data_IF_496112259665
#
_entry.id   IF_496112259665
#
_cell.length_a   1.000
_cell.length_b   1.000
_cell.length_c   1.000
_cell.angle_alpha   90.00
_cell.angle_beta   90.00
_cell.angle_gamma   90.00
#
_symmetry.space_group_name_H-M   'P 1'
#
loop_
_entity.id
_entity.type
_entity.pdbx_description
1 polymer ?
#
# COMPACT_ATOMS: atom_id res chain seq x y z
N UNK A 1 -1.08 3.87 -16.82
CA UNK A 1 0.24 4.54 -16.06
C UNK A 1 1.73 4.37 -16.52
N UNK A 2 3.29 4.73 -15.79
CA UNK A 2 4.29 5.37 -16.72
C UNK A 2 4.32 3.47 -16.32
N UNK A 3 4.78 2.70 -15.91
CA UNK A 3 5.32 1.12 -15.61
C UNK A 3 4.60 0.46 -16.92
N UNK A 4 3.13 0.91 -17.53
CA UNK A 4 2.87 0.34 -18.66
C UNK A 4 3.37 0.75 -19.79
N UNK A 5 3.06 2.10 -19.80
CA UNK A 5 3.98 3.06 -21.47
C UNK A 5 5.42 2.31 -21.21
N UNK A 6 6.52 2.13 -20.05
CA UNK A 6 7.88 1.59 -20.13
C UNK A 6 7.64 0.59 -20.48
N UNK A 7 6.87 -0.50 -20.19
CA UNK A 7 6.62 -2.10 -20.37
C UNK A 7 6.47 -2.07 -22.05
N UNK A 8 5.48 -1.44 -22.67
CA UNK A 8 5.17 -1.54 -23.91
C UNK A 8 6.30 -0.85 -25.26
N UNK A 9 6.85 -0.17 -24.52
CA UNK A 9 8.39 0.79 -25.10
C UNK A 9 9.13 -0.70 -25.27
N UNK A 10 9.27 -1.45 -24.55
CA UNK A 10 10.24 -2.80 -24.54
C UNK A 10 9.70 -3.85 -24.95
N UNK A 11 8.42 -3.82 -25.06
CA UNK A 11 7.80 -5.28 -25.52
C UNK A 11 6.59 -4.47 -26.56
N UNK A 12 7.00 -4.37 -27.43
CA UNK A 12 5.79 -3.61 -28.55
C UNK A 12 4.47 -4.65 -29.21
N UNK A 13 4.92 -5.94 -29.04
CA UNK A 13 4.19 -6.86 -29.31
C UNK A 13 2.64 -7.04 -28.25
N UNK A 14 3.01 -6.28 -26.99
CA UNK A 14 1.92 -6.09 -26.05
C UNK A 14 1.13 -4.62 -25.90
N UNK A 15 1.75 -3.52 -27.06
CA UNK A 15 1.26 -2.73 -26.87
C UNK A 15 -0.22 -2.70 -27.11
N UNK A 16 -1.07 -1.50 -26.08
CA UNK A 16 -2.37 -1.75 -25.64
C UNK A 16 -3.16 -2.47 -25.41
N UNK A 17 -2.39 -3.89 -25.01
CA UNK A 17 -3.54 -5.03 -24.31
C UNK A 17 -2.64 -5.33 -23.10
N UNK A 18 -2.35 -4.24 -22.36
CA UNK A 18 -2.20 -4.60 -20.67
C UNK A 18 -3.35 -3.97 -20.39
N UNK A 19 -4.23 -4.23 -19.75
CA UNK A 19 -5.45 -4.42 -18.93
C UNK A 19 -4.76 -4.47 -17.30
N UNK A 20 -5.06 -3.58 -16.65
CA UNK A 20 -4.52 -3.31 -14.89
C UNK A 20 -5.59 -3.01 -13.94
N UNK A 21 -5.94 -3.73 -12.90
CA UNK A 21 -6.61 -3.51 -12.10
C UNK A 21 -6.46 -3.34 -10.34
N UNK A 22 -7.05 -2.33 -10.24
CA UNK A 22 -6.70 -1.40 -8.76
C UNK A 22 -7.90 -1.97 -7.72
N UNK A 23 -7.78 -2.47 -7.26
CA UNK A 23 -8.55 -2.46 -5.76
C UNK A 23 -8.02 -3.24 -4.62
N UNK A 24 -9.11 -3.33 -3.48
CA UNK A 24 -8.19 -4.05 -2.88
C UNK A 24 -7.95 -5.63 -2.53
N UNK A 25 -6.75 -5.98 -2.07
CA UNK A 25 -6.16 -7.21 -2.10
C UNK A 25 -7.20 -8.67 -1.52
N UNK A 26 -8.17 -7.91 -0.75
CA UNK A 26 -8.68 -9.36 -0.76
C UNK A 26 -10.14 -9.27 -1.80
N UNK A 27 -10.52 -8.22 -2.37
CA UNK A 27 -11.31 -8.52 -3.47
C UNK A 27 -10.43 -8.83 -4.77
N UNK A 28 -9.34 -8.36 -5.16
CA UNK A 28 -8.54 -9.19 -6.16
C UNK A 28 -8.47 -11.15 -6.07
N UNK A 29 -8.52 -11.34 -4.65
CA UNK A 29 -8.19 -12.64 -4.56
C UNK A 29 -9.81 -13.48 -4.53
N UNK A 30 -10.77 -12.65 -4.28
CA UNK A 30 -12.32 -13.11 -4.57
C UNK A 30 -12.21 -13.26 -6.18
N UNK A 31 -12.05 -12.10 -6.54
CA UNK A 31 -12.04 -12.67 -7.96
C UNK A 31 -11.41 -13.68 -9.06
N UNK A 32 -10.15 -13.94 -8.43
CA UNK A 32 -9.26 -15.49 -8.93
C UNK A 32 -9.84 -16.08 -8.52
N UNK A 33 -10.62 -16.27 -7.11
CA UNK A 33 -11.32 -17.72 -6.79
C UNK A 33 -12.67 -17.82 -7.86
N UNK A 34 -13.24 -16.37 -8.01
CA UNK A 34 -15.10 -16.91 -8.69
C UNK A 34 -14.31 -16.88 -10.25
N UNK A 35 -13.11 -17.19 -10.54
CA UNK A 35 -12.65 -17.49 -12.24
C UNK A 35 -12.48 -15.62 -12.91
N UNK A 36 -12.52 -15.26 -12.28
CA UNK A 36 -12.16 -13.75 -12.60
C UNK A 36 -13.51 -12.67 -12.24
N UNK A 37 -14.40 -13.10 -12.19
CA UNK A 37 -15.51 -11.94 -11.48
C UNK A 37 -15.73 -11.83 -10.55
N UNK A 38 -15.83 -10.29 -9.99
CA UNK A 38 -15.99 -9.63 -9.21
C UNK A 38 -16.84 -8.67 -9.26
N UNK A 39 -17.44 -7.95 -7.76
CA UNK A 39 -18.61 -7.09 -7.31
C UNK A 39 -18.17 -5.95 -6.88
N UNK A 40 -18.02 -4.90 -7.22
CA UNK A 40 -17.47 -3.33 -6.29
C UNK A 40 -18.56 -2.80 -6.25
N UNK A 41 -19.47 -2.77 -5.37
CA UNK A 41 -20.94 -1.96 -5.13
C UNK A 41 -21.34 -2.88 -5.76
N UNK A 42 -22.28 -1.65 -7.11
CA UNK A 42 -23.46 -2.44 -7.85
C UNK A 42 -22.48 -2.19 -9.00
N UNK A 43 -21.44 -2.78 -9.65
CA UNK A 43 -20.64 -2.96 -10.87
C UNK A 43 -20.57 -4.11 -10.31
N UNK A 44 -20.68 -5.49 -11.58
CA UNK A 44 -20.50 -6.55 -11.44
C UNK A 44 -19.38 -6.36 -12.97
N UNK A 45 -18.08 -7.27 -13.15
CA UNK A 45 -16.83 -7.42 -14.23
C UNK A 45 -16.47 -8.38 -13.75
N UNK A 46 -16.07 -8.88 -15.26
CA UNK A 46 -14.82 -10.43 -15.37
C UNK A 46 -14.29 -10.08 -16.03
N UNK A 47 -13.02 -9.74 -15.57
CA UNK A 47 -11.53 -9.88 -16.23
C UNK A 47 -10.58 -11.22 -15.51
N UNK A 48 -9.89 -12.08 -16.11
CA UNK A 48 -9.43 -13.10 -15.93
C UNK A 48 -8.31 -12.51 -15.81
N UNK A 49 -7.90 -12.54 -14.73
CA UNK A 49 -5.83 -11.96 -14.48
C UNK A 49 -4.79 -13.09 -14.87
N UNK A 50 -3.69 -12.59 -15.65
CA UNK A 50 -2.88 -13.56 -15.70
C UNK A 50 -1.72 -13.03 -14.93
N UNK A 51 -1.45 -12.21 -13.71
CA UNK A 51 -0.59 -12.22 -12.77
C UNK A 51 -1.62 -11.17 -11.51
N UNK A 52 -0.96 -11.65 -10.42
CA UNK A 52 -1.53 -10.99 -9.35
C UNK A 52 -0.08 -10.61 -8.62
N UNK A 53 -0.37 -9.14 -7.65
CA UNK A 53 0.65 -8.16 -7.13
C UNK A 53 0.12 -7.98 -5.75
N UNK A 54 0.54 -8.19 -4.64
CA UNK A 54 0.25 -7.91 -2.89
C UNK A 54 1.76 -8.11 -2.24
N UNK A 55 1.59 -8.03 -0.95
CA UNK A 55 2.66 -8.11 0.05
C UNK A 55 3.21 -9.28 -0.16
N UNK A 56 4.62 -9.90 -0.17
CA UNK A 56 4.60 -11.12 -0.25
C UNK A 56 4.33 -12.12 0.46
N UNK A 57 4.25 -11.85 1.37
CA UNK A 57 3.36 -13.02 2.77
C UNK A 57 2.10 -13.59 1.73
N UNK A 58 1.37 -12.92 1.55
CA UNK A 58 0.23 -12.77 0.67
C UNK A 58 0.20 -13.78 -0.43
N UNK A 59 1.49 -13.17 -1.22
CA UNK A 59 1.30 -13.97 -2.47
C UNK A 59 2.37 -15.45 -2.24
N UNK A 60 3.27 -15.71 -1.29
CA UNK A 60 3.50 -16.53 -0.96
C UNK A 60 2.68 -17.98 -0.37
N UNK A 61 1.39 -17.45 0.71
CA UNK A 61 0.42 -18.07 0.70
C UNK A 61 -0.67 -18.54 -0.33
N UNK A 62 -1.12 -17.23 -0.66
CA UNK A 62 -1.66 -18.43 -2.50
C UNK A 62 -1.18 -19.09 -3.47
N UNK A 63 0.46 -19.28 -3.19
CA UNK A 63 1.06 -19.95 -4.02
C UNK A 63 1.06 -21.18 -3.40
N UNK A 64 1.00 -21.33 -2.13
CA UNK A 64 1.10 -22.62 -1.38
C UNK A 64 -0.27 -22.89 -1.11
N UNK A 65 -1.41 -22.66 -1.45
CA UNK A 65 -2.76 -22.75 -1.89
C UNK A 65 -3.28 -23.10 -3.15
N UNK A 66 -2.41 -23.42 -3.91
CA UNK A 66 -2.41 -23.48 -5.60
C UNK A 66 -3.30 -22.44 -6.22
N UNK A 67 -3.47 -21.40 -6.09
CA UNK A 67 -3.81 -20.39 -6.79
C UNK A 67 -2.96 -19.51 -7.57
N UNK A 68 -1.44 -19.14 -7.35
CA UNK A 68 -0.69 -18.65 -8.12
C UNK A 68 0.05 -19.77 -8.39
N UNK A 69 0.95 -19.19 -9.54
CA UNK A 69 2.08 -20.34 -9.60
C UNK A 69 3.44 -19.36 -9.30
N UNK A 70 4.27 -20.59 -8.64
CA UNK A 70 5.36 -20.47 -7.98
C UNK A 70 6.94 -19.69 -8.59
N UNK A 71 7.82 -19.84 -8.47
CA UNK A 71 8.30 -18.75 -6.45
C UNK A 71 7.84 -17.39 -6.89
N UNK A 72 7.19 -16.73 -5.93
CA UNK A 72 6.86 -14.98 -5.41
C UNK A 72 8.03 -14.21 -6.19
N UNK A 73 7.71 -13.17 -7.09
CA UNK A 73 8.98 -12.48 -7.14
C UNK A 73 8.70 -10.89 -6.48
N UNK A 74 9.47 -10.85 -5.97
CA UNK A 74 9.83 -9.80 -4.88
C UNK A 74 10.58 -8.28 -5.59
N UNK A 75 9.94 -7.36 -5.70
CA UNK A 75 10.27 -6.24 -6.57
C UNK A 75 10.63 -5.05 -5.81
N UNK A 76 9.60 -4.49 -4.68
CA UNK A 76 10.15 -3.08 -4.29
C UNK A 76 9.40 -3.31 -2.67
N UNK A 77 9.81 -2.63 -2.10
CA UNK A 77 9.78 -2.03 -0.48
C UNK A 77 9.09 -1.02 -0.50
N UNK A 78 8.04 -0.52 0.81
CA UNK A 78 7.36 0.66 1.10
C UNK A 78 7.79 0.61 2.50
N UNK A 79 7.89 1.96 3.31
CA UNK A 79 7.78 2.51 4.89
C UNK A 79 6.79 3.05 4.77
N UNK A 80 6.85 2.73 6.38
CA UNK A 80 5.49 4.24 6.78
C UNK A 80 6.11 5.59 6.91
N UNK A 81 5.65 6.62 7.18
CA UNK A 81 5.14 7.78 7.31
C UNK A 81 4.34 8.24 7.90
N UNK A 82 4.75 9.59 8.80
CA UNK A 82 3.67 10.61 9.36
C UNK A 82 3.20 11.69 7.84
N UNK A 83 1.74 11.47 7.74
CA UNK A 83 1.20 12.53 6.93
C UNK A 83 0.38 13.62 7.72
N UNK A 84 1.16 14.78 7.10
CA UNK A 84 0.62 15.95 8.05
C UNK A 84 -0.13 16.75 7.12
N UNK A 85 -0.77 18.01 7.56
CA UNK A 85 -1.16 18.81 6.38
C UNK A 85 0.63 20.07 6.66
N UNK A 86 0.14 20.45 4.89
CA UNK A 86 1.61 20.94 4.15
C UNK A 86 2.63 21.51 5.43
N UNK A 87 1.81 22.05 6.16
CA UNK A 87 2.78 23.28 6.43
C UNK A 87 2.75 22.41 8.67
N UNK A 88 2.54 21.51 8.80
CA UNK A 88 2.66 20.92 9.99
C UNK A 88 2.37 21.47 11.03
N UNK A 89 0.71 22.37 11.11
CA UNK A 89 0.62 22.89 12.63
C UNK A 89 0.63 22.86 13.81
N UNK A 90 0.20 21.38 13.48
CA UNK A 90 0.33 20.67 15.06
C UNK A 90 2.01 20.19 15.84
N UNK A 91 2.77 20.53 14.25
CA UNK A 91 4.43 20.23 15.31
C UNK A 91 4.82 19.09 15.63
N UNK A 92 4.02 18.02 14.87
CA UNK A 92 4.37 16.78 14.77
C UNK A 92 5.94 16.47 14.99
N UNK A 93 6.73 15.72 15.29
CA UNK A 93 7.95 15.44 14.82
C UNK A 93 8.55 14.21 15.09
N UNK A 94 7.71 12.81 15.60
CA UNK A 94 7.37 11.61 14.92
C UNK A 94 6.14 10.96 15.67
N UNK A 95 6.70 9.62 16.03
CA UNK A 95 5.84 8.58 15.99
C UNK A 95 4.66 8.95 18.00
N UNK A 96 6.10 9.33 18.52
CA UNK A 96 5.58 9.66 19.82
C UNK A 96 4.24 10.29 20.35
N UNK A 97 4.68 11.71 19.35
CA UNK A 97 3.65 12.97 19.53
C UNK A 97 2.35 12.28 19.14
N UNK A 98 2.04 11.01 18.55
CA UNK A 98 0.83 10.97 18.11
C UNK A 98 0.48 10.37 19.08
N UNK A 99 0.70 10.22 20.34
CA UNK A 99 0.14 9.37 21.36
C UNK A 99 -0.48 10.80 22.50
N UNK A 100 -0.03 12.19 22.05
CA UNK A 100 0.20 13.22 22.87
C UNK A 100 -1.66 13.73 22.41
N UNK A 101 -2.03 14.34 23.74
CA UNK A 101 -2.87 15.33 23.88
C UNK A 101 -3.49 16.19 23.12
N UNK A 102 -4.95 16.45 22.51
CA UNK A 102 -5.09 17.76 21.42
C UNK A 102 -4.95 17.28 20.32
N UNK A 103 -3.67 16.17 19.72
CA UNK A 103 -3.86 15.66 18.28
C UNK A 103 -4.60 14.80 17.77
N UNK A 104 -5.35 14.98 16.89
CA UNK A 104 -6.12 14.36 16.13
C UNK A 104 -5.73 13.04 15.08
N UNK A 105 -5.61 12.22 15.00
CA UNK A 105 -5.70 11.60 14.08
C UNK A 105 -6.72 11.00 13.24
N UNK A 106 -6.00 10.60 12.00
CA UNK A 106 -7.00 10.04 10.83
C UNK A 106 -5.91 8.22 10.50
N UNK A 107 -6.18 7.59 11.25
CA UNK A 107 -5.42 6.15 11.30
C UNK A 107 -6.25 5.04 10.35
N UNK A 108 -5.47 4.18 9.55
CA UNK A 108 -6.13 2.82 9.07
C UNK A 108 -6.86 1.91 9.90
N UNK A 109 -8.06 1.48 9.94
CA UNK A 109 -8.89 0.50 10.48
C UNK A 109 -7.96 -0.65 10.22
N UNK A 110 -7.84 -1.34 11.64
CA UNK A 110 -7.43 -2.55 12.10
C UNK A 110 -7.75 -3.97 11.33
N UNK A 111 -9.08 -3.45 11.05
CA UNK A 111 -10.24 -4.64 11.31
C UNK A 111 -10.25 -5.12 9.94
N UNK A 112 -9.63 -4.25 8.72
CA UNK A 112 -9.86 -4.63 7.69
C UNK A 112 -8.26 -4.28 6.58
N UNK A 113 -7.67 -3.38 7.55
CA UNK A 113 -6.78 -3.04 6.70
C UNK A 113 -5.26 -3.38 7.52
N UNK A 114 -4.06 -4.40 6.23
CA UNK A 114 -3.13 -4.94 7.18
C UNK A 114 -2.19 -3.85 6.90
N UNK A 115 -2.08 -2.38 6.44
CA UNK A 115 -1.32 -1.38 6.86
C UNK A 115 -1.56 -1.08 8.56
N UNK A 116 -2.27 -1.11 9.20
CA UNK A 116 -2.84 -1.07 10.18
C UNK A 116 -1.99 -1.60 11.30
N UNK A 117 -1.66 -3.12 11.15
CA UNK A 117 -0.36 -3.80 11.84
C UNK A 117 0.60 -3.76 12.08
N UNK A 118 0.90 -2.97 10.66
CA UNK A 118 2.96 -2.52 10.28
C UNK A 118 2.84 -1.17 11.28
N UNK A 119 1.80 -0.31 10.51
CA UNK A 119 1.67 0.63 12.27
C UNK A 119 1.65 0.80 13.53
N UNK A 120 0.64 -0.29 14.47
CA UNK A 120 0.94 -1.60 15.86
C UNK A 120 2.04 -1.09 15.73
N UNK A 121 3.11 -2.64 15.10
CA UNK A 121 4.16 -2.60 15.38
C UNK A 121 5.43 -1.49 15.39
N UNK A 122 5.05 -0.48 14.74
CA UNK A 122 6.14 0.78 14.59
C UNK A 122 5.80 1.71 15.72
N UNK A 123 4.24 2.00 15.99
CA UNK A 123 4.01 2.54 17.31
C UNK A 123 4.81 1.65 18.53
N UNK A 124 4.48 0.64 18.65
CA UNK A 124 5.21 -0.74 19.62
C UNK A 124 6.75 -0.30 19.95
N UNK A 125 7.65 -0.39 18.62
CA UNK A 125 8.87 0.11 18.69
C UNK A 125 9.38 1.35 19.31
N UNK A 126 8.51 2.42 18.84
CA UNK A 126 8.73 3.59 18.96
C UNK A 126 8.58 4.32 20.65
N UNK A 127 7.32 3.61 21.38
CA UNK A 127 7.23 3.88 22.59
C UNK A 127 6.04 2.89 23.33
N UNK A 128 6.31 1.57 22.64
CA UNK A 128 6.30 0.90 23.57
C UNK A 128 4.35 0.12 23.51
N UNK A 129 3.80 -0.64 24.13
CA UNK A 129 2.43 -1.10 23.86
C UNK A 129 1.50 0.59 24.79
N UNK A 130 2.31 1.18 25.36
CA UNK A 130 1.10 2.41 25.51
C UNK A 130 0.86 2.87 24.35
N UNK A 131 2.13 3.56 23.86
CA UNK A 131 1.62 4.24 22.54
C UNK A 131 0.92 3.95 21.74
N UNK A 132 0.79 2.16 21.21
CA UNK A 132 -0.23 1.89 20.50
C UNK A 132 -1.45 2.06 20.98
N UNK A 133 -1.70 1.40 22.07
CA UNK A 133 -2.98 1.58 23.32
C UNK A 133 -3.28 3.37 23.02
N UNK A 134 -2.69 4.02 23.37
CA UNK A 134 -3.09 5.49 23.54
C UNK A 134 -3.66 6.14 21.98
N UNK A 135 -2.81 5.55 20.97
CA UNK A 135 -3.28 5.66 19.40
C UNK A 135 -4.45 5.23 18.97
N UNK A 136 -4.40 3.79 19.40
CA UNK A 136 -5.56 2.54 18.39
C UNK A 136 -6.61 2.31 19.40
N UNK A 137 -6.61 2.63 20.97
CA UNK A 137 -7.76 2.17 21.79
C UNK A 137 -7.83 3.81 22.57
N UNK A 138 -7.33 4.37 23.48
CA UNK A 138 -8.04 5.53 24.19
C UNK A 138 -8.15 6.89 23.09
N UNK A 139 -7.58 6.74 22.05
CA UNK A 139 -7.78 7.97 21.44
C UNK A 139 -9.18 7.34 20.68
N UNK A 140 -9.13 6.48 19.85
CA UNK A 140 -10.33 5.65 19.24
C UNK A 140 -11.36 5.82 20.17
N UNK A 141 -11.86 5.83 21.51
CA UNK A 141 -12.94 5.76 22.53
C UNK A 141 -13.35 7.13 22.48
N UNK A 142 -12.25 8.27 22.80
CA UNK A 142 -12.63 9.35 22.73
C UNK A 142 -12.77 10.18 21.82
N UNK A 143 -12.74 9.64 20.35
CA UNK A 143 -13.08 10.42 18.93
C UNK A 143 -11.74 11.29 18.82
N UNK A 144 -10.88 11.12 19.27
CA UNK A 144 -9.43 12.25 18.92
C UNK A 144 -8.80 11.17 17.93
N UNK A 145 -8.83 9.79 17.11
CA UNK A 145 -8.19 8.92 16.69
C UNK A 145 -9.27 8.60 15.32
N UNK A 146 -9.55 9.01 14.43
CA UNK A 146 -10.64 8.33 13.37
C UNK A 146 -10.33 7.47 12.71
N UNK A 147 -11.08 6.67 12.61
CA UNK A 147 -10.37 4.72 11.81
C UNK A 147 -11.48 5.27 10.33
N UNK A 148 -10.23 4.82 9.79
CA UNK A 148 -10.80 4.93 8.05
C UNK A 148 -11.89 3.89 7.85
N UNK A 149 -13.05 4.26 7.10
CA UNK A 149 -13.98 3.39 6.85
C UNK A 149 -13.84 2.05 5.64
N UNK A 150 -13.00 2.85 4.61
CA UNK A 150 -13.00 2.25 3.09
C UNK A 150 -11.25 1.63 2.94
N UNK A 151 -10.72 2.69 3.03
CA UNK A 151 -9.12 2.37 2.69
C UNK A 151 -8.33 3.49 3.24
N UNK A 152 -7.21 3.67 3.57
CA UNK A 152 -6.35 4.20 3.98
C UNK A 152 -5.54 5.56 3.27
N UNK A 153 -6.24 5.56 2.08
CA UNK A 153 -6.28 6.67 1.44
C UNK A 153 -7.39 7.93 1.71
N UNK A 154 -8.33 7.91 2.68
CA UNK A 154 -8.86 8.52 3.58
C UNK A 154 -8.26 9.45 4.45
N UNK A 155 -6.72 9.11 5.00
CA UNK A 155 -6.07 9.74 5.63
C UNK A 155 -5.85 11.16 5.04
N UNK A 156 -5.04 11.34 4.06
CA UNK A 156 -4.83 12.63 3.53
C UNK A 156 -5.93 13.35 3.56
N UNK A 157 -7.33 12.88 3.22
CA UNK A 157 -8.54 13.19 2.65
C UNK A 157 -8.89 14.27 4.12
N UNK A 158 -8.90 13.44 5.00
CA UNK A 158 -9.60 13.51 6.40
C UNK A 158 -8.30 15.13 6.96
N UNK A 159 -7.07 14.97 6.61
CA UNK A 159 -6.21 15.78 6.87
C UNK A 159 -6.55 16.84 5.97
N UNK A 160 -6.65 17.26 4.76
CA UNK A 160 -7.07 18.23 3.84
C UNK A 160 -8.26 18.87 4.58
N UNK A 161 -9.80 18.16 5.00
CA UNK A 161 -10.76 18.48 5.60
C UNK A 161 -10.68 19.31 7.23
N UNK A 162 -9.64 18.90 7.60
CA UNK A 162 -9.00 19.76 8.98
C UNK A 162 -10.14 18.45 10.08
N UNK A 163 -10.12 17.43 9.78
CA UNK A 163 -10.49 15.97 10.77
C UNK A 163 -9.45 15.86 11.49
N UNK A 164 -8.69 15.61 10.63
CA UNK A 164 -7.15 15.32 11.68
C UNK A 164 -6.17 16.34 11.00
N UNK A 165 -4.81 15.73 12.28
CA UNK A 165 -3.70 16.79 12.23
C UNK A 165 -2.42 16.18 11.59
N UNK A 166 -2.52 14.68 11.93
CA UNK A 166 -1.65 13.56 11.85
C UNK A 166 -2.60 12.13 11.21
N UNK A 167 -1.67 11.73 10.68
CA UNK A 167 -2.09 9.95 10.76
C UNK A 167 -0.24 9.33 9.74
N UNK A 168 -0.79 8.27 9.71
CA UNK A 168 0.21 6.98 9.87
C UNK A 168 0.01 6.22 7.91
N UNK A 169 0.76 6.64 7.05
CA UNK A 169 -0.06 5.76 5.46
C UNK A 169 1.71 5.20 5.52
N UNK A 170 1.83 4.70 4.24
CA UNK A 170 2.67 4.45 3.43
C UNK A 170 3.99 5.66 2.62
N UNK A 171 4.97 5.50 3.01
CA UNK A 171 5.42 6.38 2.30
C UNK A 171 4.92 7.04 0.83
N UNK A 172 5.13 6.06 -0.12
CA UNK A 172 4.43 6.09 -1.67
C UNK A 172 3.30 7.31 -1.50
N UNK A 173 2.82 7.30 -0.54
CA UNK A 173 0.75 7.54 -0.88
C UNK A 173 1.16 9.26 -0.53
N UNK A 174 1.82 8.96 0.67
CA UNK A 174 2.28 10.81 1.13
C UNK A 174 3.19 11.64 0.14
N UNK A 175 3.91 10.91 -0.43
CA UNK A 175 4.83 11.64 -2.04
C UNK A 175 3.66 11.49 -3.36
N UNK A 176 2.53 10.73 -3.31
CA UNK A 176 2.15 10.78 -4.68
C UNK A 176 1.13 12.19 -3.95
N UNK A 177 0.06 12.50 -2.97
CA UNK A 177 -0.47 13.45 -2.48
C UNK A 177 0.20 15.18 -3.23
N UNK A 178 2.00 14.27 -2.81
CA UNK A 178 2.53 15.84 -2.74
C UNK A 178 2.63 16.26 -4.34
N UNK A 179 2.94 15.06 -5.00
CA UNK A 179 3.20 14.99 -6.50
C UNK A 179 1.77 15.62 -7.56
N UNK A 180 0.73 15.04 -6.89
CA UNK A 180 -0.40 15.96 -7.28
C UNK A 180 -0.85 16.79 -6.82
N UNK A 181 0.04 17.71 -6.07
CA UNK A 181 -0.20 19.31 -5.75
C UNK A 181 -1.07 19.47 -4.37
N UNK A 182 -1.60 18.13 -4.07
CA UNK A 182 -2.11 18.37 -2.32
C UNK A 182 -1.55 19.08 -1.27
N UNK A 183 -1.98 19.53 -0.72
CA UNK A 183 -1.43 20.12 0.45
C UNK A 183 -0.82 19.54 1.49
N UNK A 184 -0.33 18.36 1.68
CA UNK A 184 0.25 17.25 2.35
C UNK A 184 1.70 17.32 2.47
N UNK A 185 2.13 17.46 4.04
CA UNK A 185 3.52 16.94 3.90
C UNK A 185 3.45 15.64 4.87
N UNK A 186 5.05 15.17 4.78
CA UNK A 186 5.40 13.71 6.01
C UNK A 186 6.37 14.06 6.77
N UNK A 187 6.20 13.17 8.02
CA UNK A 187 7.65 13.29 8.87
C UNK A 187 7.68 12.13 8.74
N UNK A 188 9.37 12.05 8.57
CA UNK A 188 10.00 10.66 8.70
C UNK A 188 10.12 9.84 9.84
N UNK A 189 9.60 8.30 9.37
CA UNK A 189 9.93 7.72 10.48
C UNK A 189 11.27 7.11 10.73
N UNK A 190 12.38 6.96 11.75
CA UNK A 190 13.41 6.29 11.79
C UNK A 190 13.24 4.91 11.35
N UNK A 191 14.28 4.65 10.97
CA UNK A 191 14.39 3.31 10.64
C UNK A 191 13.99 2.46 11.89
N UNK A 192 15.20 2.33 13.13
CA UNK A 192 14.66 1.76 13.69
C UNK A 192 13.46 1.69 14.35
N UNK A 193 12.40 2.23 14.02
CA UNK A 193 10.97 2.42 14.95
C UNK A 193 9.83 2.36 13.82
N UNK A 194 10.32 1.66 11.95
CA UNK A 194 9.80 1.95 11.13
C UNK A 194 9.37 -0.07 10.85
N UNK A 195 8.31 0.12 9.84
CA UNK A 195 8.08 -0.80 9.39
C UNK A 195 8.14 -1.04 8.09
N UNK A 196 8.60 -2.46 7.55
CA UNK A 196 9.01 -2.70 5.75
C UNK A 196 8.41 -3.49 4.91
N UNK A 197 6.85 -3.15 4.15
CA UNK A 197 6.23 -3.79 3.68
C UNK A 197 7.05 -4.42 2.53
N UNK A 198 7.21 -5.60 1.94
CA UNK A 198 7.69 -5.81 0.07
C UNK A 198 6.55 -6.44 -0.21
N UNK A 199 6.69 -5.99 -1.17
CA UNK A 199 5.61 -6.50 -2.71
C UNK A 199 6.09 -7.37 -3.28
N UNK A 200 5.12 -8.07 -3.83
CA UNK A 200 6.03 -9.24 -4.79
C UNK A 200 4.50 -9.33 -5.78
N UNK A 201 4.94 -10.35 -6.74
CA UNK A 201 4.14 -10.53 -8.21
C UNK A 201 4.26 -12.09 -8.26
N UNK A 202 3.16 -12.82 -8.76
CA UNK A 202 3.38 -13.83 -9.38
C UNK A 202 2.54 -14.31 -10.61
N UNK A 203 2.55 -15.40 -11.10
CA UNK A 203 1.44 -15.73 -12.51
C UNK A 203 0.10 -16.01 -11.83
N UNK A 204 -1.15 -16.22 -12.14
CA UNK A 204 -2.46 -16.65 -11.59
C UNK A 204 -2.22 -18.40 -12.02
N UNK A 205 -2.69 -18.80 -11.25
CA UNK A 205 -2.39 -20.32 -11.89
C UNK A 205 -3.59 -20.52 -13.20
N UNK A 206 -3.55 -20.94 -14.23
CA UNK A 206 -4.21 -21.16 -15.22
C UNK A 206 -4.41 -20.09 -15.95
N UNK A 207 -3.63 -19.22 -15.82
CA UNK A 207 -3.70 -17.95 -16.72
C UNK A 207 -3.60 -17.96 -18.40
N UNK A 208 -4.34 -17.21 -18.77
CA UNK A 208 -5.09 -17.05 -20.16
C UNK A 208 -3.40 -17.20 -21.20
N UNK A 209 -2.64 -15.92 -20.28
CA UNK A 209 -1.45 -15.29 -20.96
C UNK A 209 -0.20 -15.72 -20.06
N UNK A 210 0.21 -16.70 -19.86
CA UNK A 210 1.72 -16.79 -18.68
C UNK A 210 3.04 -16.29 -19.61
N UNK A 211 2.89 -16.29 -20.79
CA UNK A 211 4.21 -15.60 -21.52
C UNK A 211 4.07 -13.93 -21.16
N UNK A 212 2.99 -13.57 -21.50
CA UNK A 212 2.64 -12.33 -21.30
C UNK A 212 2.86 -11.70 -19.11
N UNK A 213 2.25 -12.70 -18.53
CA UNK A 213 2.75 -12.62 -17.05
C UNK A 213 3.76 -12.64 -17.00
N UNK A 214 4.57 -14.06 -17.19
CA UNK A 214 6.17 -13.90 -17.03
C UNK A 214 6.84 -12.67 -17.75
N UNK A 215 6.31 -12.06 -18.74
CA UNK A 215 7.33 -11.08 -19.25
C UNK A 215 7.41 -9.72 -18.29
N UNK A 216 5.79 -9.52 -17.58
CA UNK A 216 5.60 -8.51 -16.98
C UNK A 216 6.23 -8.80 -15.39
N UNK A 217 6.33 -9.98 -15.23
CA UNK A 217 7.39 -9.78 -14.11
C UNK A 217 9.01 -9.82 -14.20
N UNK A 218 9.22 -10.62 -14.47
CA UNK A 218 11.00 -9.94 -15.75
C UNK A 218 10.76 -8.29 -15.75
N UNK A 219 10.04 -7.69 -15.99
CA UNK A 219 9.81 -6.48 -16.56
C UNK A 219 9.98 -5.56 -14.70
N UNK A 220 8.87 -5.37 -14.07
CA UNK A 220 8.73 -4.80 -12.67
C UNK A 220 10.18 -5.37 -11.78
N UNK A 221 11.09 -5.89 -12.21
CA UNK A 221 12.05 -6.67 -11.44
C UNK A 221 13.52 -5.81 -12.55
N UNK A 222 13.59 -4.90 -13.94
CA UNK A 222 14.00 -4.28 -14.54
C UNK A 222 14.42 -2.51 -13.77
N UNK A 223 15.85 -1.80 -14.32
CA UNK A 223 16.53 -0.86 -13.63
C UNK A 223 15.55 0.04 -13.96
N UNK A 224 14.78 0.03 -15.42
CA UNK A 224 13.68 1.15 -15.74
C UNK A 224 12.41 1.05 -15.23
N UNK A 225 11.84 -0.12 -14.63
CA UNK A 225 10.70 -0.20 -13.29
C UNK A 225 10.88 0.07 -12.15
N UNK A 226 12.10 -0.22 -11.51
CA UNK A 226 12.88 0.38 -10.19
C UNK A 226 12.74 1.75 -10.78
N UNK A 227 13.39 2.20 -11.59
CA UNK A 227 13.19 3.80 -11.48
C UNK A 227 12.39 4.57 -11.44
N UNK A 228 11.34 3.83 -11.79
CA UNK A 228 9.92 4.38 -12.20
C UNK A 228 8.99 4.29 -10.77
N UNK A 229 9.66 3.32 -9.90
CA UNK A 229 9.34 2.85 -8.82
C UNK A 229 9.66 3.97 -7.49
N UNK A 230 11.02 4.06 -7.60
CA UNK A 230 11.65 5.49 -6.56
C UNK A 230 10.93 6.58 -7.03
N UNK A 231 10.87 7.16 -7.88
CA UNK A 231 9.89 8.20 -8.18
C UNK A 231 9.05 8.64 -7.41
N UNK A 232 8.18 7.47 -7.03
CA UNK A 232 6.77 7.27 -6.11
C UNK A 232 7.53 6.90 -4.90
N UNK A 233 8.29 6.64 -4.44
CA UNK A 233 8.95 6.91 -2.50
C UNK A 233 9.08 4.75 -2.53
N UNK A 234 8.65 4.11 -3.16
CA UNK A 234 9.24 2.72 -3.45
C UNK A 234 10.61 2.23 -3.17
N UNK A 235 11.23 1.36 -2.71
CA UNK A 235 12.97 1.13 -2.74
C UNK A 235 12.96 -0.23 -3.50
N UNK A 236 13.69 -0.42 -4.41
CA UNK A 236 14.27 -1.77 -4.78
C UNK A 236 14.31 -3.11 -3.63
N UNK A 237 13.79 -4.27 -3.87
CA UNK A 237 14.23 -5.08 -3.13
C UNK A 237 15.21 -5.78 -3.42
N UNK A 238 16.41 -5.59 -2.32
CA UNK A 238 17.65 -6.43 -2.55
C UNK A 238 17.36 -8.04 -1.54
N UNK A 239 17.02 -8.32 -1.81
CA UNK A 239 17.33 -9.87 -1.07
C UNK A 239 17.34 -9.27 0.40
N UNK A 240 16.31 -9.93 1.59
CA UNK A 240 17.14 -10.50 3.14
C UNK A 240 18.27 -11.68 3.40
#
# INVERSE_FOLDING_TARGET
>A
APLVKAFEASHPEYKGRIFWETIPPGLLVKQIEAGGTVTVGNMTFTVKPDAYFAGLKKVEALIHEGKLVGPAVPYVTNTLTIMVPKDNPAGVKGLSDLGKPGIRLAMPNPEFEGIARQIKMSLAKAGGKDLETAVYDTKVKDGSTILTHIHHRQTPLFLMQGRAQAGVTWQSEALFQQQVGNPIGHVDIPDADNATAVYAGAEVKGAAHPEAAKAWLAFIQSPDALQIFERYGFKPYRGG
#
